data_IF_241342152705
#
_entry.id   IF_241342152705
#
_cell.length_a   1.000
_cell.length_b   1.000
_cell.length_c   1.000
_cell.angle_alpha   90.00
_cell.angle_beta   90.00
_cell.angle_gamma   90.00
#
_symmetry.space_group_name_H-M   'P 1'
#
loop_
_entity.id
_entity.type
_entity.pdbx_description
1 polymer ?
#
# COMPACT_ATOMS: atom_id res chain seq x y z
N UNK A 1 -1.34 -28.80 -72.11
CA UNK A 1 -0.30 -29.00 -71.50
C UNK A 1 0.14 -27.20 -71.56
N UNK A 2 0.79 -26.84 -70.33
CA UNK A 2 1.46 -26.88 -69.42
C UNK A 2 1.18 -25.56 -68.13
N UNK A 3 0.11 -26.61 -67.08
CA UNK A 3 -0.20 -25.73 -66.13
C UNK A 3 1.14 -25.50 -64.55
N UNK A 4 2.11 -25.87 -65.19
CA UNK A 4 3.03 -26.24 -64.05
C UNK A 4 4.06 -25.33 -63.78
N UNK A 5 4.01 -23.78 -64.69
CA UNK A 5 5.26 -22.90 -64.90
C UNK A 5 4.91 -22.02 -64.05
N UNK A 6 3.66 -21.81 -63.22
CA UNK A 6 3.58 -20.29 -62.17
C UNK A 6 4.16 -20.63 -60.97
N UNK A 7 3.52 -21.53 -60.43
CA UNK A 7 4.40 -21.97 -58.96
C UNK A 7 5.63 -22.05 -58.07
N UNK A 8 6.69 -21.87 -59.56
CA UNK A 8 8.01 -22.50 -59.37
C UNK A 8 9.01 -20.90 -59.39
N UNK A 9 8.40 -20.03 -59.56
CA UNK A 9 8.72 -18.58 -59.76
C UNK A 9 8.41 -17.72 -58.88
N UNK A 10 7.82 -17.87 -57.67
CA UNK A 10 7.23 -16.89 -56.67
C UNK A 10 8.70 -17.44 -55.64
N UNK A 11 8.93 -18.47 -55.10
CA UNK A 11 9.75 -18.89 -54.75
C UNK A 11 11.26 -18.74 -54.27
N UNK A 12 11.83 -18.11 -55.72
CA UNK A 12 13.19 -17.88 -56.33
C UNK A 12 13.39 -15.96 -55.69
N UNK A 13 12.71 -15.53 -55.03
CA UNK A 13 12.64 -14.00 -55.29
C UNK A 13 13.61 -13.34 -53.75
N UNK A 14 14.62 -13.17 -53.28
CA UNK A 14 15.31 -13.10 -52.38
C UNK A 14 14.56 -11.70 -50.96
N UNK A 15 13.79 -11.16 -51.82
CA UNK A 15 13.04 -10.00 -51.26
C UNK A 15 11.58 -10.45 -50.47
N UNK A 16 11.43 -11.60 -51.41
CA UNK A 16 10.33 -12.25 -50.60
C UNK A 16 10.37 -12.41 -48.59
N UNK A 17 11.82 -13.83 -48.86
CA UNK A 17 12.41 -14.09 -48.15
C UNK A 17 12.77 -13.35 -46.84
N UNK A 18 13.10 -11.88 -47.04
CA UNK A 18 13.45 -10.76 -46.42
C UNK A 18 12.38 -10.00 -45.98
N UNK A 19 11.02 -9.93 -46.22
CA UNK A 19 9.68 -9.48 -45.83
C UNK A 19 9.11 -10.99 -44.48
N UNK A 20 9.45 -11.82 -45.43
CA UNK A 20 8.76 -13.06 -44.36
C UNK A 20 9.68 -12.76 -42.84
N UNK A 21 11.03 -12.78 -43.20
CA UNK A 21 11.65 -12.76 -42.21
C UNK A 21 11.66 -11.58 -41.35
N UNK A 22 11.48 -10.51 -41.71
CA UNK A 22 11.35 -9.34 -41.14
C UNK A 22 9.57 -8.67 -40.46
N UNK A 23 8.63 -10.02 -40.72
CA UNK A 23 7.35 -9.90 -40.45
C UNK A 23 7.76 -11.30 -39.30
N UNK A 24 8.31 -12.17 -39.37
CA UNK A 24 8.58 -13.09 -38.53
C UNK A 24 9.02 -12.78 -37.08
N UNK A 25 10.47 -12.25 -37.65
CA UNK A 25 11.21 -10.95 -36.24
C UNK A 25 10.52 -9.81 -35.54
N UNK A 26 9.50 -9.67 -36.58
CA UNK A 26 8.45 -8.41 -36.00
C UNK A 26 7.34 -9.12 -34.65
N UNK A 27 6.96 -10.10 -35.37
CA UNK A 27 5.92 -10.49 -34.76
C UNK A 27 6.62 -11.50 -33.67
N UNK A 28 7.37 -11.37 -33.62
CA UNK A 28 8.18 -12.26 -32.73
C UNK A 28 8.95 -11.53 -31.50
N UNK A 29 9.26 -10.13 -31.59
CA UNK A 29 9.49 -9.22 -30.81
C UNK A 29 8.45 -8.87 -30.06
N UNK A 30 7.07 -8.53 -31.16
CA UNK A 30 5.60 -7.95 -30.23
C UNK A 30 5.37 -8.94 -29.36
N UNK A 31 5.44 -10.15 -29.58
CA UNK A 31 5.05 -11.26 -29.08
C UNK A 31 6.07 -11.58 -27.53
N UNK A 32 7.03 -11.28 -27.96
CA UNK A 32 8.24 -11.15 -26.16
C UNK A 32 7.79 -10.20 -25.37
N UNK A 33 7.23 -8.89 -26.23
CA UNK A 33 7.53 -7.39 -25.33
C UNK A 33 5.63 -7.66 -24.77
N UNK A 34 5.15 -8.13 -25.40
CA UNK A 34 3.40 -8.19 -24.83
C UNK A 34 4.07 -9.51 -23.50
N UNK A 35 4.90 -10.75 -23.66
CA UNK A 35 4.61 -11.71 -22.63
C UNK A 35 5.74 -11.07 -21.50
N UNK A 36 6.50 -10.23 -21.96
CA UNK A 36 7.06 -9.71 -20.60
C UNK A 36 6.08 -8.41 -20.32
N UNK A 37 5.04 -8.00 -20.68
CA UNK A 37 4.09 -7.37 -20.15
C UNK A 37 2.75 -7.79 -19.58
N UNK A 38 3.28 -8.65 -18.31
CA UNK A 38 2.65 -9.23 -17.80
C UNK A 38 1.59 -7.89 -17.28
N UNK A 39 -0.08 -7.79 -17.76
CA UNK A 39 -0.73 -6.67 -17.41
C UNK A 39 -0.90 -6.66 -16.49
N UNK A 40 -0.03 -5.78 -15.29
CA UNK A 40 -0.04 -5.94 -13.61
C UNK A 40 -2.00 -6.42 -13.72
N UNK A 41 -2.18 -7.66 -12.75
CA UNK A 41 -2.99 -7.97 -12.39
C UNK A 41 -4.23 -6.96 -11.70
N UNK A 42 -5.00 -6.56 -11.96
CA UNK A 42 -5.38 -4.98 -10.98
C UNK A 42 -5.23 -5.78 -9.69
N UNK A 43 -4.37 -4.19 -9.02
CA UNK A 43 -3.90 -4.98 -7.53
C UNK A 43 -5.61 -4.35 -6.59
N UNK A 44 -5.17 -6.21 -6.17
CA UNK A 44 -6.34 -6.15 -5.00
C UNK A 44 -6.82 -5.17 -4.26
N UNK A 45 -8.18 -4.65 -4.71
CA UNK A 45 -8.27 -3.22 -3.54
C UNK A 45 -8.08 -3.54 -2.62
N UNK A 46 -8.40 -4.54 -1.76
CA UNK A 46 -7.88 -4.58 -0.63
C UNK A 46 -6.34 -4.34 -0.22
N UNK A 47 -5.12 -4.97 -0.98
CA UNK A 47 -4.20 -4.79 -1.29
C UNK A 47 -3.84 -3.22 -1.55
N UNK A 48 -4.39 -2.37 -2.34
CA UNK A 48 -4.14 -0.88 -2.75
C UNK A 48 -4.70 -0.16 -1.37
N UNK A 49 -5.85 -0.41 -0.75
CA UNK A 49 -6.31 0.06 0.82
C UNK A 49 -5.52 0.24 1.75
N UNK A 50 -4.65 -1.14 1.93
CA UNK A 50 -3.73 -1.46 2.52
C UNK A 50 -2.55 -0.76 2.45
N UNK A 51 -2.08 -0.20 1.19
CA UNK A 51 -1.13 0.34 0.80
C UNK A 51 -1.01 1.48 0.63
N UNK A 52 -2.85 2.32 0.64
CA UNK A 52 -2.66 3.64 0.75
C UNK A 52 -2.66 4.02 2.28
N UNK A 53 -3.29 3.32 3.06
CA UNK A 53 -3.16 3.74 4.52
C UNK A 53 -2.17 3.75 5.07
N UNK A 54 -1.15 2.35 4.83
CA UNK A 54 0.14 2.93 5.42
C UNK A 54 1.12 3.69 5.09
N UNK A 55 0.42 3.58 3.76
CA UNK A 55 1.68 5.06 2.95
C UNK A 55 1.42 6.70 3.49
N UNK A 56 -0.11 7.22 4.03
CA UNK A 56 -0.07 7.61 4.20
C UNK A 56 -0.40 7.84 5.59
N UNK A 57 -0.18 6.86 7.10
CA UNK A 57 0.53 7.00 8.05
C UNK A 57 1.69 7.33 7.82
N UNK A 58 2.73 6.47 7.18
CA UNK A 58 4.25 6.51 7.06
C UNK A 58 4.59 7.94 6.83
N UNK A 59 3.55 8.72 5.92
CA UNK A 59 4.17 10.03 5.33
C UNK A 59 3.62 11.53 5.97
N UNK A 60 2.66 11.17 6.79
CA UNK A 60 1.92 11.76 8.18
C UNK A 60 3.05 12.68 8.99
N UNK A 61 2.56 13.77 9.56
CA UNK A 61 3.48 14.22 10.84
C UNK A 61 3.17 12.79 11.97
N UNK A 62 3.72 12.18 12.52
CA UNK A 62 4.43 11.82 13.85
C UNK A 62 2.60 12.77 14.45
N UNK A 63 2.98 13.85 14.91
CA UNK A 63 2.12 14.98 15.67
C UNK A 63 0.72 14.65 14.57
N UNK A 64 0.31 14.24 13.64
CA UNK A 64 -1.11 14.15 13.12
C UNK A 64 -1.94 12.77 13.17
N UNK A 65 -1.05 11.69 13.99
CA UNK A 65 -2.11 10.68 14.54
C UNK A 65 -1.51 10.13 15.80
N UNK A 66 -1.33 11.16 16.43
CA UNK A 66 -0.71 11.42 17.92
C UNK A 66 0.17 10.64 18.83
N UNK A 67 1.32 10.59 18.77
CA UNK A 67 2.43 10.62 19.21
C UNK A 67 3.12 11.34 20.59
N UNK A 68 2.06 11.22 21.57
CA UNK A 68 1.54 12.11 22.52
C UNK A 68 3.12 11.96 23.11
N UNK A 69 3.76 13.51 23.11
CA UNK A 69 4.64 13.88 23.99
C UNK A 69 5.90 13.56 23.42
N UNK A 70 6.32 13.01 22.13
CA UNK A 70 7.42 12.25 22.17
C UNK A 70 8.13 12.76 20.53
N UNK A 71 8.40 14.21 20.49
CA UNK A 71 8.62 14.86 19.59
C UNK A 71 10.70 13.42 19.39
N UNK A 72 10.50 13.23 18.55
CA UNK A 72 11.63 12.48 18.16
C UNK A 72 12.63 13.01 18.20
N UNK A 73 13.72 13.20 19.64
CA UNK A 73 14.61 13.69 20.14
C UNK A 73 14.83 15.02 19.17
N UNK A 74 14.58 15.89 19.92
CA UNK A 74 14.80 17.14 18.90
C UNK A 74 16.12 17.22 18.11
N UNK A 75 16.27 17.39 16.90
CA UNK A 75 17.65 16.84 16.42
C UNK A 75 17.72 18.54 16.51
N UNK A 76 18.59 18.73 17.44
CA UNK A 76 19.16 20.08 17.10
C UNK A 76 20.34 20.19 16.59
N UNK A 77 20.39 19.72 15.24
CA UNK A 77 21.35 19.50 14.07
C UNK A 77 20.63 19.37 13.33
N UNK A 78 21.04 20.77 12.28
CA UNK A 78 20.17 20.69 10.53
C UNK A 78 20.43 19.54 9.75
N UNK A 79 20.62 18.80 10.31
CA UNK A 79 21.96 17.41 9.15
C UNK A 79 20.94 16.36 9.74
N UNK A 80 20.82 15.88 10.75
CA UNK A 80 20.06 14.67 10.88
C UNK A 80 18.51 14.34 10.33
N UNK A 81 18.43 13.06 9.75
CA UNK A 81 17.11 13.30 9.24
C UNK A 81 15.96 12.76 10.50
N UNK A 82 14.94 12.89 10.16
CA UNK A 82 13.80 12.88 11.30
C UNK A 82 13.81 11.35 10.99
N UNK A 83 13.98 10.56 12.47
CA UNK A 83 13.44 8.73 12.41
C UNK A 83 12.15 8.65 11.29
N UNK A 84 12.31 7.58 10.51
CA UNK A 84 11.18 7.40 9.86
C UNK A 84 10.02 6.76 10.56
N UNK A 85 8.85 7.28 10.78
CA UNK A 85 7.88 6.26 11.05
C UNK A 85 7.84 4.71 10.31
N UNK A 86 7.22 3.59 11.13
CA UNK A 86 6.79 3.04 10.34
C UNK A 86 5.64 2.13 10.90
N UNK A 87 4.94 1.43 9.87
CA UNK A 87 3.46 1.25 10.36
C UNK A 87 2.94 0.07 9.98
N UNK A 88 2.34 -0.81 10.75
CA UNK A 88 1.30 -1.96 10.20
C UNK A 88 -0.11 -1.27 10.39
N UNK A 89 -0.68 -2.21 9.59
CA UNK A 89 -2.22 -1.63 9.09
C UNK A 89 -2.81 -2.83 8.95
N UNK A 90 -4.11 -2.85 9.56
CA UNK A 90 -5.24 -3.68 9.36
C UNK A 90 -7.06 -3.10 9.22
N UNK A 91 -7.49 -3.59 8.23
CA UNK A 91 -8.89 -2.80 7.52
C UNK A 91 -10.07 -3.79 7.96
N UNK A 92 -10.95 -2.88 9.00
CA UNK A 92 -12.13 -3.35 9.12
C UNK A 92 -13.44 -3.27 8.09
N UNK A 93 -13.13 -2.25 7.41
CA UNK A 93 -13.80 -2.57 6.01
C UNK A 93 -14.04 -0.76 5.69
N UNK A 94 -14.76 -0.65 4.76
CA UNK A 94 -14.53 0.80 4.42
C UNK A 94 -15.86 1.39 3.57
N UNK A 95 -16.55 2.32 3.49
CA UNK A 95 -17.48 3.25 2.85
C UNK A 95 -17.05 3.92 1.45
N UNK A 96 -18.02 4.09 0.37
CA UNK A 96 -19.05 2.56 0.76
C UNK A 96 -18.75 1.15 0.47
N UNK A 97 -19.49 0.38 1.10
CA UNK A 97 -19.39 -1.20 0.68
C UNK A 97 -19.17 -1.97 -0.55
N UNK A 98 -19.72 -0.60 -1.83
CA UNK A 98 -20.51 -1.79 -2.88
C UNK A 98 -19.06 -1.41 -3.79
N UNK A 99 -18.44 -0.49 -3.20
CA UNK A 99 -16.97 0.20 -4.66
C UNK A 99 -16.34 -0.93 -4.74
N UNK A 100 -15.59 -1.03 -6.25
CA UNK A 100 -14.39 -2.07 -6.56
C UNK A 100 -13.02 -1.12 -7.19
N UNK A 101 -13.21 0.40 -6.99
CA UNK A 101 -12.04 1.08 -6.90
C UNK A 101 -12.25 1.81 -5.47
N UNK A 102 -10.64 2.24 -5.52
CA UNK A 102 -10.25 2.81 -4.24
C UNK A 102 -10.47 4.42 -4.41
N UNK A 103 -10.38 5.00 -5.26
CA UNK A 103 -10.85 6.48 -5.58
C UNK A 103 -12.66 6.40 -5.27
N UNK A 104 -13.42 5.48 -5.56
CA UNK A 104 -14.17 5.88 -4.91
C UNK A 104 -14.84 5.27 -3.58
N UNK A 105 -14.10 4.94 -2.66
CA UNK A 105 -14.02 4.71 -1.24
C UNK A 105 -13.66 6.31 -0.75
N UNK A 106 -14.89 6.21 0.30
CA UNK A 106 -15.07 8.12 0.75
C UNK A 106 -14.15 7.61 2.45
N UNK A 107 -14.11 6.76 2.94
CA UNK A 107 -13.82 6.34 4.14
C UNK A 107 -13.29 4.91 4.56
N UNK A 108 -12.11 4.63 5.41
CA UNK A 108 -11.64 3.26 5.77
C UNK A 108 -11.79 3.30 7.22
N UNK A 109 -12.41 2.36 8.07
CA UNK A 109 -12.00 1.66 9.26
C UNK A 109 -10.91 1.36 9.51
N UNK A 110 -10.35 0.80 10.55
CA UNK A 110 -8.89 0.19 10.91
C UNK A 110 -8.01 0.34 11.90
N UNK A 111 -7.26 -0.33 12.24
CA UNK A 111 -6.06 -0.22 13.15
C UNK A 111 -4.81 -0.02 12.91
N UNK A 112 -3.86 0.85 13.44
CA UNK A 112 -2.74 1.27 13.20
C UNK A 112 -2.07 0.61 14.46
N UNK A 113 -0.91 0.24 13.93
CA UNK A 113 0.46 0.36 15.19
C UNK A 113 1.55 0.53 14.08
N UNK A 114 1.89 2.08 14.24
CA UNK A 114 3.13 2.16 14.42
C UNK A 114 4.16 2.48 15.11
N UNK A 115 5.66 2.79 14.54
CA UNK A 115 6.93 2.70 15.86
C UNK A 115 8.20 3.53 14.88
N UNK A 116 8.62 4.23 15.78
CA UNK A 116 9.54 5.56 15.08
C UNK A 116 11.03 4.25 14.96
N UNK A 117 11.59 4.24 14.11
CA UNK A 117 12.32 3.93 13.50
C UNK A 117 13.43 4.31 14.09
N UNK A 118 14.43 4.52 14.53
CA UNK A 118 15.43 5.34 15.49
C UNK A 118 16.71 4.24 15.09
N UNK A 119 17.71 4.93 14.71
CA UNK A 119 19.02 3.79 14.40
C UNK A 119 19.42 3.38 15.44
N UNK A 120 19.57 2.26 15.10
CA UNK A 120 20.07 0.88 15.98
C UNK A 120 19.10 0.69 16.77
N UNK A 121 18.18 0.89 17.54
CA UNK A 121 16.91 0.66 18.28
C UNK A 121 16.12 -0.52 17.45
N UNK A 122 15.99 -1.66 18.52
CA UNK A 122 15.32 -3.22 18.54
C UNK A 122 14.16 -2.65 18.49
N UNK A 123 12.84 -3.22 17.70
CA UNK A 123 11.24 -3.17 17.47
C UNK A 123 11.13 -3.24 19.38
N UNK A 124 11.12 -3.54 19.96
CA UNK A 124 10.66 -3.25 21.38
C UNK A 124 11.31 -2.76 22.27
N UNK A 125 12.30 -1.42 21.59
CA UNK A 125 12.37 -0.18 22.64
C UNK A 125 11.62 0.87 21.75
N UNK A 126 11.12 0.56 20.74
CA UNK A 126 10.33 1.48 20.03
C UNK A 126 9.53 2.24 21.09
N UNK A 127 9.45 3.94 20.61
CA UNK A 127 8.26 4.71 20.37
C UNK A 127 7.19 4.00 19.83
N UNK A 128 6.30 3.13 20.65
CA UNK A 128 4.94 2.59 19.35
C UNK A 128 4.04 3.59 19.88
N UNK A 129 2.85 3.71 19.03
CA UNK A 129 1.60 4.09 18.94
C UNK A 129 0.76 3.35 18.47
N UNK A 130 -0.39 2.88 18.59
CA UNK A 130 -1.55 1.99 18.14
C UNK A 130 -3.15 2.37 18.76
N UNK A 131 -3.60 2.32 17.86
CA UNK A 131 -5.18 1.86 18.16
C UNK A 131 -6.39 2.23 17.06
N UNK A 132 -7.51 1.74 16.97
CA UNK A 132 -8.39 2.06 15.72
C UNK A 132 -8.53 3.25 15.37
N UNK A 133 -8.29 3.44 14.27
CA UNK A 133 -8.47 4.83 13.31
C UNK A 133 -9.47 4.65 12.33
N UNK A 134 -9.93 5.69 11.88
CA UNK A 134 -11.06 5.97 10.60
C UNK A 134 -9.86 7.47 10.07
N UNK A 135 -9.71 6.88 8.24
CA UNK A 135 -8.88 7.66 7.51
C UNK A 135 -10.08 8.17 6.43
N UNK A 136 -10.27 9.12 6.34
CA UNK A 136 -11.42 9.89 5.19
C UNK A 136 -10.52 10.35 4.04
N UNK A 137 -10.61 9.53 3.23
CA UNK A 137 -10.29 9.57 1.83
C UNK A 137 -10.89 10.82 0.48
N UNK A 138 -11.68 11.76 1.26
CA UNK A 138 -12.37 12.65 0.26
C UNK A 138 -11.57 13.82 -0.07
N UNK A 139 -10.40 14.12 1.71
CA UNK A 139 -9.41 15.24 1.34
C UNK A 139 -8.23 14.41 0.84
N UNK A 140 -6.94 15.72 0.38
CA UNK A 140 -6.17 15.57 -0.21
C UNK A 140 -4.74 16.28 0.79
N UNK A 141 -4.01 15.64 1.34
CA UNK A 141 -3.84 14.14 1.88
C UNK A 141 -4.83 13.77 2.76
N UNK A 142 -5.19 12.06 2.71
CA UNK A 142 -6.49 11.72 3.11
C UNK A 142 -6.27 12.42 4.87
N UNK A 143 -7.58 12.63 5.11
CA UNK A 143 -7.70 12.79 6.56
C UNK A 143 -7.32 11.74 7.61
N UNK A 144 -6.85 11.65 8.80
CA UNK A 144 -6.72 10.42 10.04
C UNK A 144 -7.32 11.19 11.04
N UNK A 145 -7.64 10.06 11.78
CA UNK A 145 -8.82 10.27 13.29
C UNK A 145 -8.31 9.21 13.99
N UNK A 146 -7.74 9.34 14.72
CA UNK A 146 -7.69 8.54 15.89
C UNK A 146 -8.32 8.30 16.91
N UNK A 147 -8.54 7.10 17.83
CA UNK A 147 -9.77 7.02 18.68
C UNK A 147 -8.63 7.09 19.71
N UNK A 148 -9.13 7.96 20.91
CA UNK A 148 -8.36 8.27 21.73
C UNK A 148 -9.56 8.49 23.27
N UNK A 149 -9.01 8.00 24.15
CA UNK A 149 -9.57 8.55 25.49
C UNK A 149 -9.71 10.27 25.34
N UNK A 150 -10.47 10.76 26.08
CA UNK A 150 -10.19 12.58 26.21
C UNK A 150 -11.16 12.70 27.99
N UNK A 151 -10.44 13.56 28.59
CA UNK A 151 -11.07 13.94 29.76
C UNK A 151 -12.29 13.38 30.27
N UNK A 152 -13.42 13.23 29.41
CA UNK A 152 -14.65 13.16 29.81
C UNK A 152 -15.06 12.11 29.44
N UNK A 153 -14.35 11.21 28.46
CA UNK A 153 -14.97 10.27 27.53
C UNK A 153 -14.20 9.52 27.35
N UNK A 154 -14.48 7.81 28.15
CA UNK A 154 -13.68 6.62 28.05
C UNK A 154 -13.43 6.13 26.45
N UNK A 155 -12.34 5.89 26.39
CA UNK A 155 -12.15 4.99 25.38
C UNK A 155 -12.88 3.99 24.22
N UNK A 156 -13.83 3.38 24.68
CA UNK A 156 -14.81 2.39 24.52
C UNK A 156 -15.88 3.39 24.36
N UNK A 157 -16.59 4.93 25.19
CA UNK A 157 -17.79 5.51 24.48
C UNK A 157 -16.92 6.28 23.22
N UNK A 158 -15.68 6.37 23.19
CA UNK A 158 -15.18 7.28 21.99
C UNK A 158 -15.28 6.84 20.35
N UNK A 159 -14.99 5.11 20.98
CA UNK A 159 -15.00 4.62 19.73
C UNK A 159 -16.68 4.25 18.95
N UNK A 160 -17.23 3.97 20.17
CA UNK A 160 -18.52 3.86 19.72
C UNK A 160 -19.20 5.18 18.76
N UNK A 161 -19.02 6.13 19.59
CA UNK A 161 -19.42 7.45 18.79
C UNK A 161 -18.49 7.97 17.40
N UNK A 162 -17.44 7.30 17.26
CA UNK A 162 -16.82 7.25 15.72
C UNK A 162 -16.81 6.11 14.96
N UNK A 163 -17.15 4.82 15.72
CA UNK A 163 -17.38 3.87 14.80
C UNK A 163 -18.55 3.58 14.49
N UNK A 164 -18.92 3.12 12.88
CA UNK A 164 -20.19 2.33 12.79
C UNK A 164 -19.97 0.91 13.52
N UNK A 165 -21.48 0.89 14.01
CA UNK A 165 -22.00 -0.48 14.93
C UNK A 165 -20.88 -1.71 14.77
N UNK A 166 -21.34 -1.58 13.16
CA UNK A 166 -20.40 -2.79 12.45
C UNK A 166 -19.45 -3.22 12.32
N UNK A 167 -18.88 -2.44 13.34
CA UNK A 167 -17.22 -2.43 13.17
C UNK A 167 -16.55 -2.31 14.83
N UNK A 168 -17.51 -1.73 15.37
CA UNK A 168 -16.95 -1.70 17.18
C UNK A 168 -16.54 -2.73 17.43
N UNK A 169 -17.51 -4.43 17.05
CA UNK A 169 -16.56 -5.07 18.08
C UNK A 169 -15.71 -5.74 17.52
N UNK A 170 -15.36 -5.69 16.65
CA UNK A 170 -13.74 -5.79 15.54
C UNK A 170 -13.00 -4.68 16.46
N UNK A 171 -12.87 -3.47 15.99
CA UNK A 171 -11.99 -2.66 16.32
C UNK A 171 -11.42 -2.62 18.01
N UNK A 172 -12.74 -3.50 19.32
CA UNK A 172 -12.39 -3.81 20.29
C UNK A 172 -11.01 -4.63 20.37
N UNK A 173 -11.58 -5.79 19.72
CA UNK A 173 -10.71 -7.06 20.02
C UNK A 173 -9.40 -7.61 19.01
N UNK A 174 -9.78 -6.71 17.55
CA UNK A 174 -8.74 -7.58 16.04
C UNK A 174 -7.56 -6.31 15.84
N UNK A 175 -6.47 -6.34 16.17
CA UNK A 175 -5.49 -5.58 15.34
C UNK A 175 -4.52 -6.02 14.49
N UNK A 176 -3.44 -5.63 14.64
CA UNK A 176 -2.37 -6.41 13.82
C UNK A 176 -2.46 -7.93 13.98
N UNK A 177 -2.98 -8.73 12.78
CA UNK A 177 -2.55 -10.23 12.46
C UNK A 177 -1.16 -10.63 12.00
N UNK A 178 -0.86 -11.77 12.68
CA UNK A 178 0.33 -12.55 12.49
C UNK A 178 1.19 -11.97 11.82
N UNK A 179 0.91 -12.34 9.68
CA UNK A 179 1.73 -11.61 9.31
C UNK A 179 1.94 -10.34 8.80
N UNK A 180 0.66 -9.51 9.25
CA UNK A 180 1.33 -7.95 9.32
C UNK A 180 1.87 -7.33 10.72
N UNK A 181 2.36 -8.18 11.24
CA UNK A 181 3.12 -7.98 12.82
C UNK A 181 4.35 -8.40 12.13
N UNK A 182 4.83 -9.59 11.38
CA UNK A 182 6.05 -10.17 10.76
C UNK A 182 6.23 -9.03 9.99
N UNK A 183 5.67 -8.43 9.05
CA UNK A 183 6.01 -7.60 8.05
C UNK A 183 6.48 -6.24 8.44
N UNK A 184 5.65 -5.36 9.68
CA UNK A 184 5.98 -4.54 10.73
C UNK A 184 7.59 -4.70 11.15
N UNK A 185 7.52 -5.67 12.27
CA UNK A 185 8.68 -5.89 12.39
C UNK A 185 10.09 -5.90 11.29
N UNK A 186 10.16 -6.32 10.22
CA UNK A 186 10.91 -6.62 9.31
C UNK A 186 11.53 -5.14 8.60
N UNK A 187 10.22 -4.60 8.45
CA UNK A 187 10.23 -3.12 8.05
C UNK A 187 10.68 -2.04 8.89
N UNK A 188 10.36 -2.31 9.91
CA UNK A 188 11.25 -1.30 11.06
C UNK A 188 12.30 -1.90 11.58
N UNK A 189 12.65 -3.00 11.52
CA UNK A 189 14.47 -3.28 11.71
C UNK A 189 15.05 -3.15 10.53
N UNK A 190 14.64 -3.28 9.35
CA UNK A 190 15.69 -2.71 8.33
C UNK A 190 15.50 -1.36 8.45
N UNK A 191 14.54 0.11 8.29
CA UNK A 191 14.55 1.04 8.69
C UNK A 191 15.45 1.54 9.92
N UNK A 192 15.76 0.95 10.67
CA UNK A 192 16.31 1.41 12.07
C UNK A 192 17.76 0.64 12.00
N UNK A 193 18.35 -0.23 10.39
CA UNK A 193 19.20 -0.69 10.39
C UNK A 193 19.97 -1.59 11.24
N UNK A 194 19.18 -2.85 11.43
CA UNK A 194 18.94 -4.07 12.10
C UNK A 194 19.35 -5.68 11.56
#
# INVERSE_FOLDING_TARGET
>A
MNTRQHITRWSRNPFVWMEVALLAVSIGTVALVTSTTTATEPADLHQQILTQMRTTLEQSDPEQHNHAGHTGQEVTSEEAAKPPVICGVHVYGYEPAEVTSLADIHTIYGFHLCGIAEPKRPWDWAVKLAGPLIMDMTTQPPGIQVVEATADVMFVDRLREMFPDRYEELALKEALGASEMADLRRRYEAAAEL
#
